data_IF_374341348705
#
_entry.id   IF_374341348705
#
_cell.length_a   1.000
_cell.length_b   1.000
_cell.length_c   1.000
_cell.angle_alpha   90.00
_cell.angle_beta   90.00
_cell.angle_gamma   90.00
#
_symmetry.space_group_name_H-M   'P 1'
#
loop_
_entity.id
_entity.type
_entity.pdbx_description
1 polymer ?
#
# COMPACT_ATOMS: atom_id res chain seq x y z
N UNK A 1 -0.19 -7.02 -9.73
CA UNK A 1 0.47 -6.82 -9.19
C UNK A 1 1.41 -5.98 -9.84
N UNK A 2 2.35 -4.90 -9.77
CA UNK A 2 3.19 -3.60 -10.66
C UNK A 2 4.34 -4.56 -10.81
N UNK A 3 4.51 -4.08 -12.33
CA UNK A 3 5.94 -4.69 -12.90
C UNK A 3 7.43 -4.65 -12.18
N UNK A 4 7.57 -3.65 -11.07
CA UNK A 4 8.50 -4.16 -10.11
C UNK A 4 8.50 -4.91 -8.56
N UNK A 5 7.37 -5.51 -8.37
CA UNK A 5 7.05 -6.40 -7.79
C UNK A 5 8.25 -7.56 -7.09
N UNK A 6 8.97 -7.43 -5.97
CA UNK A 6 10.07 -8.43 -6.08
C UNK A 6 11.66 -7.65 -5.83
N UNK A 7 11.38 -6.42 -6.79
CA UNK A 7 12.76 -4.96 -6.60
C UNK A 7 12.21 -4.13 -5.64
N UNK A 8 12.21 -4.37 -4.06
CA UNK A 8 11.52 -3.21 -3.78
C UNK A 8 12.38 -2.05 -3.67
N UNK A 9 13.78 -1.41 -3.70
CA UNK A 9 13.68 -0.43 -3.86
C UNK A 9 12.82 0.68 -5.59
N UNK A 10 12.54 -0.12 -6.47
CA UNK A 10 11.95 0.36 -7.72
C UNK A 10 10.44 0.16 -7.39
N UNK A 11 10.14 -0.75 -6.86
CA UNK A 11 8.73 -1.20 -6.22
C UNK A 11 8.56 0.37 -5.55
N UNK A 12 8.99 0.13 -4.86
CA UNK A 12 8.67 1.95 -3.64
C UNK A 12 8.43 2.69 -4.05
N UNK A 13 9.70 3.42 -5.41
CA UNK A 13 9.86 4.35 -5.68
C UNK A 13 8.84 4.78 -7.14
N UNK A 14 8.65 3.64 -7.66
CA UNK A 14 7.39 3.56 -8.97
C UNK A 14 6.38 4.17 -8.24
N UNK A 15 5.39 3.39 -6.96
CA UNK A 15 4.46 3.69 -6.15
C UNK A 15 4.28 5.43 -5.52
N UNK A 16 5.42 5.72 -5.46
CA UNK A 16 5.59 6.87 -4.19
C UNK A 16 5.51 7.86 -5.70
N UNK A 17 6.11 7.87 -6.80
CA UNK A 17 5.90 9.18 -7.91
C UNK A 17 4.41 9.01 -8.09
N UNK A 18 3.48 7.85 -7.71
CA UNK A 18 2.57 8.10 -8.24
C UNK A 18 1.31 8.64 -7.15
N UNK A 19 1.82 8.51 -5.58
CA UNK A 19 1.15 9.03 -4.42
C UNK A 19 0.69 7.80 -3.93
N UNK A 20 1.33 6.38 -4.41
CA UNK A 20 0.56 5.11 -3.62
C UNK A 20 1.73 4.90 -3.14
N UNK A 21 1.30 3.90 -2.03
CA UNK A 21 2.02 2.12 -1.73
C UNK A 21 2.04 0.89 -2.50
N UNK A 22 3.15 0.31 -2.33
CA UNK A 22 2.97 -1.04 -2.58
C UNK A 22 2.31 -1.20 -2.02
N UNK A 23 1.28 -2.90 -2.53
CA UNK A 23 0.07 -3.84 -2.35
C UNK A 23 0.82 -4.45 -0.97
N UNK A 24 1.67 -4.73 -0.44
CA UNK A 24 2.48 -5.27 0.34
C UNK A 24 2.31 -4.84 1.70
N UNK A 25 2.01 -3.24 1.95
CA UNK A 25 1.76 -2.31 3.20
C UNK A 25 0.47 -2.48 3.01
N UNK A 26 -0.67 -3.02 2.70
CA UNK A 26 -2.42 -3.16 2.94
C UNK A 26 -2.43 -4.91 3.30
N UNK A 27 -3.30 -5.19 4.43
CA UNK A 27 -3.86 -6.43 4.62
C UNK A 27 -4.60 -6.96 3.15
N UNK A 28 -4.85 -7.99 2.91
CA UNK A 28 -5.38 -9.01 1.81
C UNK A 28 -6.82 -8.30 1.54
N UNK A 29 -7.83 -8.36 2.83
CA UNK A 29 -9.30 -7.62 2.88
C UNK A 29 -9.03 -6.42 2.09
N UNK A 30 -8.25 -5.26 2.32
CA UNK A 30 -8.19 -4.55 1.84
C UNK A 30 -7.47 -3.34 0.41
N UNK A 31 -6.75 -4.55 -0.08
CA UNK A 31 -6.17 -4.79 -1.43
C UNK A 31 -6.95 -4.84 -2.10
N UNK A 32 -7.71 -5.83 -2.37
CA UNK A 32 -9.22 -6.09 -3.00
C UNK A 32 -9.52 -5.19 -3.54
N UNK A 33 -9.79 -3.83 -2.74
CA UNK A 33 -10.12 -2.48 -2.93
C UNK A 33 -9.46 -1.80 -4.18
N UNK A 34 -7.90 -2.16 -4.19
CA UNK A 34 -7.01 -2.15 -5.19
C UNK A 34 -6.41 0.20 -4.63
N UNK A 35 -7.42 0.36 -3.78
CA UNK A 35 -7.07 1.55 -3.94
C UNK A 35 -5.37 2.24 -2.76
N UNK A 36 -4.75 2.12 -3.56
CA UNK A 36 -2.97 2.15 -2.61
C UNK A 36 -2.80 3.60 -1.89
N UNK A 37 -3.34 4.30 -2.49
CA UNK A 37 -3.48 5.60 -2.16
C UNK A 37 -2.83 6.22 -0.54
N UNK A 38 -1.86 6.71 -0.15
CA UNK A 38 -1.62 6.93 0.88
C UNK A 38 -2.32 7.54 1.90
N UNK A 39 -3.71 8.14 1.33
CA UNK A 39 -4.29 8.71 2.10
C UNK A 39 -5.64 7.48 2.68
N UNK A 40 -5.41 6.51 1.87
CA UNK A 40 -6.53 4.97 2.14
C UNK A 40 -5.62 4.37 3.40
N UNK A 41 -4.19 4.05 3.04
CA UNK A 41 -2.92 3.91 3.90
C UNK A 41 -3.08 4.31 5.24
N UNK A 42 -2.82 5.80 5.81
CA UNK A 42 -3.31 6.74 6.98
C UNK A 42 -4.97 6.56 7.37
N UNK A 43 -5.58 6.50 6.80
CA UNK A 43 -7.26 6.15 7.10
C UNK A 43 -7.18 4.76 8.12
N UNK A 44 -6.79 3.50 7.36
CA UNK A 44 -6.82 2.40 7.47
C UNK A 44 -6.02 2.36 9.11
N UNK A 45 -4.93 3.04 9.09
CA UNK A 45 -4.22 3.14 10.76
C UNK A 45 -5.07 3.17 11.66
N UNK A 46 -5.79 4.41 10.97
CA UNK A 46 -6.41 5.24 12.12
C UNK A 46 -7.69 4.73 12.60
N UNK A 47 -8.46 3.79 12.02
CA UNK A 47 -9.44 2.79 12.00
C UNK A 47 -8.92 1.48 13.09
N UNK A 48 -7.73 0.96 12.21
CA UNK A 48 -7.18 -0.49 12.58
C UNK A 48 -6.36 -0.87 13.78
N UNK A 49 -5.54 0.69 13.87
CA UNK A 49 -4.32 0.72 14.75
C UNK A 49 -3.20 0.23 13.79
N UNK A 50 -2.12 -0.22 14.36
CA UNK A 50 -0.53 -0.36 14.34
C UNK A 50 -0.16 -1.83 13.74
N UNK A 51 -0.94 -2.45 14.51
CA UNK A 51 -1.36 -4.25 14.50
C UNK A 51 -2.51 -4.38 13.99
N UNK A 52 -3.40 -4.72 12.69
CA UNK A 52 -4.06 -4.62 12.03
C UNK A 52 -5.13 -6.03 12.72
N UNK A 53 -5.81 -5.35 13.18
CA UNK A 53 -6.88 -6.44 14.14
C UNK A 53 -7.89 -6.61 12.93
#
# INVERSE_FOLDING_TARGET
PCSKKGICCECIKYHRDMGELPACYFPDNVERGYDRSIENFIRIYQDRGHSWN
#
